data_IF_528508337594
#
_entry.id   IF_528508337594
#
_cell.length_a   1.000
_cell.length_b   1.000
_cell.length_c   1.000
_cell.angle_alpha   90.00
_cell.angle_beta   90.00
_cell.angle_gamma   90.00
#
_symmetry.space_group_name_H-M   'P 1'
#
loop_
_entity.id
_entity.type
_entity.pdbx_description
1 polymer ?
#
# COMPACT_ATOMS: atom_id res chain seq x y z
N UNK A 1 -5.87 5.55 -10.15
CA UNK A 1 -7.27 6.08 -9.81
C UNK A 1 -7.71 6.16 -8.51
N UNK A 2 -8.30 6.58 -7.68
CA UNK A 2 -8.41 6.44 -6.04
C UNK A 2 -10.01 6.18 -6.51
N UNK A 3 -10.50 5.39 -5.50
CA UNK A 3 -11.68 4.77 -5.55
C UNK A 3 -12.35 5.05 -4.11
N UNK A 4 -13.55 6.03 -4.38
CA UNK A 4 -14.20 6.67 -3.26
C UNK A 4 -15.64 5.89 -2.86
N UNK A 5 -15.48 5.25 -1.63
CA UNK A 5 -15.75 4.35 -1.03
C UNK A 5 -16.83 5.28 0.19
N UNK A 6 -17.98 5.65 -0.62
CA UNK A 6 -19.05 6.78 0.27
C UNK A 6 -19.46 5.89 1.80
N UNK A 7 -19.78 4.71 1.47
CA UNK A 7 -20.55 4.24 2.64
C UNK A 7 -19.72 3.49 3.81
N UNK A 8 -18.05 3.42 3.84
CA UNK A 8 -17.08 3.97 4.61
C UNK A 8 -16.57 4.98 5.37
N UNK A 9 -16.37 6.41 4.23
CA UNK A 9 -16.68 7.51 4.31
C UNK A 9 -14.57 7.44 3.76
N UNK A 10 -14.08 6.16 3.34
CA UNK A 10 -12.55 6.27 2.85
C UNK A 10 -12.43 6.27 1.22
N UNK A 11 -11.38 6.75 1.14
CA UNK A 11 -10.52 6.82 -0.21
C UNK A 11 -9.74 6.05 -0.32
N UNK A 12 -10.26 4.99 -1.35
CA UNK A 12 -8.77 3.70 -1.53
C UNK A 12 -8.03 4.59 -2.60
N UNK A 13 -6.57 4.26 -2.51
CA UNK A 13 -5.79 4.92 -3.17
C UNK A 13 -4.42 3.20 -3.89
N UNK A 14 -4.51 3.18 -5.22
CA UNK A 14 -3.54 2.10 -5.27
C UNK A 14 -2.59 2.56 -5.69
N UNK A 15 -1.46 2.30 -5.15
CA UNK A 15 0.10 2.63 -5.52
C UNK A 15 0.21 2.05 -6.13
N UNK A 16 1.31 1.69 -7.12
CA UNK A 16 1.97 1.02 -8.06
C UNK A 16 3.53 1.24 -7.78
N UNK A 17 4.85 0.07 -7.40
CA UNK A 17 5.86 0.23 -7.53
C UNK A 17 6.34 -0.55 -8.99
N UNK A 18 6.97 0.38 -9.58
CA UNK A 18 7.26 -0.25 -10.81
C UNK A 18 8.44 0.16 -11.24
N UNK A 19 9.42 -0.55 -12.16
CA UNK A 19 10.82 -0.56 -12.01
C UNK A 19 11.18 -2.11 -12.66
N UNK A 20 12.48 -2.52 -13.13
CA UNK A 20 13.11 -4.12 -13.66
C UNK A 20 12.98 -4.88 -12.47
N UNK A 21 13.15 -6.14 -12.78
CA UNK A 21 13.72 -7.33 -12.58
C UNK A 21 14.39 -7.13 -11.04
N UNK A 22 14.77 -7.02 -9.69
CA UNK A 22 15.29 -7.30 -8.75
C UNK A 22 15.53 -5.72 -8.17
N UNK A 23 15.01 -4.88 -8.70
CA UNK A 23 15.43 -3.33 -8.55
C UNK A 23 14.38 -2.97 -7.18
N UNK A 24 14.13 -4.09 -6.08
CA UNK A 24 13.83 -3.44 -4.60
C UNK A 24 12.34 -3.40 -4.40
N UNK A 25 11.53 -3.63 -5.76
CA UNK A 25 9.90 -3.41 -5.22
C UNK A 25 9.13 -3.91 -3.84
N UNK A 26 9.67 -5.62 -3.85
CA UNK A 26 9.08 -6.62 -3.11
C UNK A 26 9.78 -5.74 -1.40
N UNK A 27 10.88 -5.79 -1.66
CA UNK A 27 11.92 -5.29 -0.37
C UNK A 27 10.90 -3.68 0.34
N UNK A 28 10.72 -3.07 -0.63
CA UNK A 28 9.85 -1.66 -0.37
C UNK A 28 8.44 -2.03 0.29
N UNK A 29 7.59 -2.87 0.15
CA UNK A 29 6.31 -3.30 0.62
C UNK A 29 6.41 -3.96 1.84
N UNK A 30 7.48 -4.67 1.93
CA UNK A 30 7.91 -5.73 3.68
C UNK A 30 8.51 -4.89 4.51
N UNK A 31 9.18 -3.73 3.46
CA UNK A 31 9.75 -2.93 4.43
C UNK A 31 8.47 -1.81 5.63
N UNK A 32 7.53 -1.49 4.48
CA UNK A 32 6.53 -0.55 4.93
C UNK A 32 5.50 -1.44 5.75
N UNK A 33 5.35 -2.81 5.06
CA UNK A 33 3.78 -3.39 6.39
C UNK A 33 4.89 -3.68 7.39
N UNK A 34 6.01 -3.87 7.51
CA UNK A 34 6.70 -3.97 9.21
C UNK A 34 6.45 -2.44 10.40
N UNK A 35 6.57 -1.64 9.44
CA UNK A 35 6.56 -0.09 9.83
C UNK A 35 5.52 0.05 10.56
N UNK A 36 4.20 -0.57 9.87
CA UNK A 36 2.83 0.22 10.01
C UNK A 36 2.23 -0.21 11.39
N UNK A 37 1.62 0.68 12.23
CA UNK A 37 1.22 0.38 13.40
C UNK A 37 -0.01 -0.96 13.50
N UNK A 38 0.53 -2.10 14.20
CA UNK A 38 -0.59 -3.44 14.73
C UNK A 38 -1.79 -2.82 14.32
N UNK A 39 -2.72 -2.21 14.94
CA UNK A 39 -3.99 -1.43 14.63
C UNK A 39 -4.15 -1.53 13.63
N UNK A 40 -2.98 -0.94 12.91
CA UNK A 40 -4.25 -0.82 11.20
C UNK A 40 -3.97 -2.03 9.98
N UNK A 41 -2.50 -3.17 10.92
CA UNK A 41 -2.50 -4.24 10.08
C UNK A 41 -3.86 -5.16 10.00
N UNK A 42 -4.87 -5.06 9.10
CA UNK A 42 -5.79 -5.75 9.34
C UNK A 42 -5.48 -7.12 9.74
#
# INVERSE_FOLDING_TARGET
MALINYSAREINCKIVYYGPGLCGKTTNLQYIYQKISPQVKG
#
